data_IF_121663645471
#
_entry.id   IF_121663645471
#
_cell.length_a   1.000
_cell.length_b   1.000
_cell.length_c   1.000
_cell.angle_alpha   90.00
_cell.angle_beta   90.00
_cell.angle_gamma   90.00
#
_symmetry.space_group_name_H-M   'P 1'
#
loop_
_entity.id
_entity.type
_entity.pdbx_description
1 polymer ?
#
# COMPACT_ATOMS: atom_id res chain seq x y z
N UNK A 1 -25.30 25.32 -25.89
CA UNK A 1 -27.10 24.73 -25.68
C UNK A 1 -27.42 25.69 -24.46
N UNK A 2 -28.22 25.80 -24.11
CA UNK A 2 -29.50 26.14 -23.16
C UNK A 2 -29.18 25.48 -21.81
N UNK A 3 -29.21 25.33 -20.76
CA UNK A 3 -29.49 24.30 -19.67
C UNK A 3 -31.13 24.09 -20.08
N UNK A 4 -31.71 24.55 -20.76
CA UNK A 4 -33.58 24.72 -20.86
C UNK A 4 -33.68 23.39 -21.97
N UNK A 5 -32.81 23.67 -22.47
CA UNK A 5 -32.55 22.45 -24.19
C UNK A 5 -31.87 21.20 -23.52
N UNK A 6 -31.46 20.90 -22.82
CA UNK A 6 -30.51 19.66 -22.53
C UNK A 6 -31.31 19.11 -21.43
N UNK A 7 -31.87 19.91 -20.30
CA UNK A 7 -33.33 19.27 -19.72
C UNK A 7 -34.28 18.78 -20.72
N UNK A 8 -34.62 19.44 -21.96
CA UNK A 8 -35.73 19.18 -22.37
C UNK A 8 -35.15 17.98 -23.43
N UNK A 9 -34.11 17.75 -23.73
CA UNK A 9 -33.52 16.38 -24.60
C UNK A 9 -33.56 15.59 -23.70
N UNK A 10 -33.51 15.34 -22.06
CA UNK A 10 -33.25 14.89 -21.53
C UNK A 10 -34.51 13.64 -20.91
N UNK A 11 -35.94 14.57 -21.12
CA UNK A 11 -37.19 14.40 -20.86
C UNK A 11 -37.52 13.73 -22.28
N UNK A 12 -37.16 13.92 -23.17
CA UNK A 12 -37.68 13.32 -24.57
C UNK A 12 -36.92 11.98 -24.58
N UNK A 13 -35.92 11.72 -23.95
CA UNK A 13 -35.52 10.52 -23.91
C UNK A 13 -35.90 9.43 -23.27
N UNK A 14 -35.99 10.25 -21.67
CA UNK A 14 -36.82 9.11 -20.92
C UNK A 14 -37.95 9.19 -21.54
N UNK A 15 -38.69 9.49 -21.91
CA UNK A 15 -40.13 9.58 -22.51
C UNK A 15 -40.02 8.41 -23.90
N UNK A 16 -39.40 8.65 -24.63
CA UNK A 16 -38.90 7.60 -25.70
C UNK A 16 -38.32 5.94 -25.05
N UNK A 17 -37.73 6.06 -24.05
CA UNK A 17 -37.14 4.93 -23.05
C UNK A 17 -38.56 3.99 -22.62
N UNK A 18 -39.36 4.81 -21.59
CA UNK A 18 -40.25 4.55 -21.43
C UNK A 18 -41.71 3.34 -22.49
N UNK A 19 -41.58 4.55 -23.55
CA UNK A 19 -42.46 3.45 -24.43
C UNK A 19 -41.75 2.32 -25.25
N UNK A 20 -40.54 2.77 -25.18
CA UNK A 20 -39.66 1.19 -25.67
C UNK A 20 -39.50 0.36 -24.96
N UNK A 21 -39.37 0.44 -24.04
CA UNK A 21 -38.62 -0.49 -23.25
C UNK A 21 -40.43 -1.36 -22.67
N UNK A 22 -40.18 -3.01 -22.36
CA UNK A 22 -40.95 -3.34 -22.15
C UNK A 22 -41.78 -3.80 -20.57
N UNK A 23 -40.93 -3.05 -19.64
CA UNK A 23 -41.14 -3.02 -18.08
C UNK A 23 -42.23 -2.06 -17.87
N UNK A 24 -42.45 -1.74 -16.68
CA UNK A 24 -43.10 -0.32 -15.95
C UNK A 24 -42.48 0.39 -15.29
N UNK A 25 -42.66 1.93 -15.81
CA UNK A 25 -41.96 3.31 -16.04
C UNK A 25 -41.17 2.95 -14.42
N UNK A 26 -41.91 2.30 -13.03
CA UNK A 26 -41.33 2.76 -11.98
C UNK A 26 -40.40 1.38 -11.37
N UNK A 27 -40.62 0.46 -12.29
CA UNK A 27 -39.74 -0.56 -12.07
C UNK A 27 -38.64 0.27 -12.37
N UNK A 28 -38.07 0.56 -13.97
CA UNK A 28 -36.73 1.59 -14.38
C UNK A 28 -36.37 2.72 -13.33
N UNK A 29 -37.29 3.10 -12.55
CA UNK A 29 -36.50 4.43 -11.82
C UNK A 29 -36.31 3.62 -10.32
N UNK A 30 -36.75 2.23 -10.07
CA UNK A 30 -36.68 1.56 -9.24
C UNK A 30 -35.16 1.52 -9.52
N UNK A 31 -34.94 0.29 -10.56
CA UNK A 31 -33.53 -0.10 -11.08
C UNK A 31 -32.43 0.96 -11.13
N UNK A 32 -32.69 2.43 -11.43
CA UNK A 32 -31.51 3.27 -11.61
C UNK A 32 -31.67 3.85 -10.20
N UNK A 33 -32.65 4.07 -8.97
CA UNK A 33 -32.05 4.63 -7.89
C UNK A 33 -31.32 3.69 -6.89
N UNK A 34 -31.28 1.80 -6.93
CA UNK A 34 -30.97 1.09 -6.78
C UNK A 34 -29.21 1.19 -7.13
N UNK A 35 -29.01 1.07 -8.49
CA UNK A 35 -28.14 1.15 -9.53
C UNK A 35 -27.13 2.51 -8.47
N UNK A 36 -27.62 3.63 -8.34
CA UNK A 36 -27.44 4.38 -7.88
C UNK A 36 -26.67 4.65 -6.87
N UNK A 37 -27.71 4.52 -5.65
CA UNK A 37 -27.48 3.29 -4.28
C UNK A 37 -26.17 2.62 -4.25
N UNK A 38 -26.11 1.60 -5.10
CA UNK A 38 -24.93 0.77 -5.00
C UNK A 38 -23.61 1.31 -5.78
N UNK A 39 -23.85 2.30 -6.71
CA UNK A 39 -22.60 2.92 -7.39
C UNK A 39 -21.79 4.18 -6.36
N UNK A 40 -22.87 4.70 -5.70
CA UNK A 40 -22.02 5.53 -4.05
C UNK A 40 -21.53 4.71 -3.09
N UNK A 41 -22.34 3.73 -3.21
CA UNK A 41 -21.39 2.95 -1.95
C UNK A 41 -20.36 2.02 -2.36
N UNK A 42 -19.93 1.75 -3.38
CA UNK A 42 -19.22 1.38 -4.17
C UNK A 42 -17.88 2.58 -3.93
N UNK A 43 -18.39 3.11 -4.36
CA UNK A 43 -17.13 4.43 -4.14
C UNK A 43 -16.88 4.82 -3.02
N UNK A 44 -17.79 5.24 -1.96
CA UNK A 44 -17.15 5.20 -0.96
C UNK A 44 -16.54 3.76 -0.06
N UNK A 45 -16.53 2.37 -0.24
CA UNK A 45 -15.84 1.36 0.35
C UNK A 45 -14.97 1.38 -0.79
N UNK A 46 -14.89 1.78 -2.00
CA UNK A 46 -13.24 1.83 -2.51
C UNK A 46 -12.35 3.47 -1.61
N UNK A 47 -12.94 4.09 -1.69
CA UNK A 47 -12.58 5.36 -0.59
C UNK A 47 -11.88 5.13 0.59
N UNK A 48 -12.69 4.05 1.34
CA UNK A 48 -12.70 3.32 2.86
C UNK A 48 -11.30 2.63 2.42
N UNK A 49 -11.65 1.49 2.02
CA UNK A 49 -10.14 0.89 1.29
C UNK A 49 -8.99 1.16 0.61
N UNK A 50 -9.12 1.94 0.30
CA UNK A 50 -7.94 2.73 0.31
C UNK A 50 -7.23 3.65 0.94
N UNK A 51 -8.01 4.17 2.05
CA UNK A 51 -7.61 4.78 3.32
C UNK A 51 -6.89 3.64 4.32
N UNK A 52 -8.15 2.77 4.24
CA UNK A 52 -6.99 1.31 5.16
C UNK A 52 -6.21 0.62 4.52
N UNK A 53 -5.53 0.91 3.08
CA UNK A 53 -4.69 0.41 2.53
C UNK A 53 -3.72 1.05 2.92
N UNK A 54 -3.74 2.33 2.87
CA UNK A 54 -2.24 3.18 3.70
C UNK A 54 -2.27 3.27 4.55
N UNK A 55 -2.98 2.74 5.37
CA UNK A 55 -3.02 2.68 6.98
C UNK A 55 -2.08 1.43 7.41
N UNK A 56 -2.43 0.38 6.78
CA UNK A 56 -2.50 -1.59 6.76
C UNK A 56 -0.97 -1.59 6.12
N UNK A 57 -0.93 -1.01 4.64
CA UNK A 57 0.35 -1.51 4.33
C UNK A 57 1.19 -0.47 2.90
N UNK A 58 2.09 -0.12 3.69
CA UNK A 58 3.04 1.01 2.98
C UNK A 58 3.14 0.85 1.72
N UNK A 59 3.70 -1.18 1.29
CA UNK A 59 3.95 -1.45 -0.04
C UNK A 59 4.01 -2.57 0.03
N UNK A 60 2.96 -2.83 -1.05
CA UNK A 60 2.75 -4.32 -1.65
C UNK A 60 3.93 -5.43 -2.52
N UNK A 61 5.31 -4.70 -2.53
CA UNK A 61 6.07 -5.24 -3.11
C UNK A 61 5.89 -4.97 -4.53
N UNK A 62 4.89 -4.76 -5.25
CA UNK A 62 4.68 -4.21 -6.38
C UNK A 62 4.54 -2.51 -7.33
N UNK A 63 5.06 -1.76 -6.22
CA UNK A 63 5.41 -0.32 -6.43
C UNK A 63 6.94 -0.50 -6.41
N UNK A 64 6.82 0.27 -7.50
CA UNK A 64 8.04 1.13 -8.64
C UNK A 64 8.94 1.69 -7.32
N UNK A 65 10.44 1.92 -7.35
CA UNK A 65 10.93 2.30 -6.59
C UNK A 65 10.68 3.73 -6.40
N UNK A 66 10.97 4.43 -7.93
CA UNK A 66 11.07 5.94 -8.10
C UNK A 66 9.27 6.07 -7.43
N UNK A 67 7.93 5.34 -7.16
CA UNK A 67 7.06 5.70 -6.38
C UNK A 67 6.77 5.96 -5.16
N UNK A 68 7.73 5.29 -4.70
CA UNK A 68 8.13 4.93 -3.05
C UNK A 68 8.50 6.03 -2.49
N UNK A 69 7.54 6.59 -1.69
CA UNK A 69 7.98 7.79 -0.86
C UNK A 69 8.74 7.17 0.48
N UNK A 70 9.87 8.14 0.84
CA UNK A 70 10.94 7.56 2.13
C UNK A 70 10.10 6.95 2.93
N UNK A 71 8.84 7.40 3.81
CA UNK A 71 8.70 6.35 4.99
C UNK A 71 8.38 4.91 4.23
N UNK A 72 7.73 4.37 2.99
CA UNK A 72 7.53 3.29 2.15
C UNK A 72 8.95 2.63 2.45
N UNK A 73 10.30 3.34 1.46
CA UNK A 73 11.54 2.80 1.13
C UNK A 73 11.63 2.13 2.89
N UNK A 74 11.51 3.00 3.90
CA UNK A 74 11.93 2.51 5.20
C UNK A 74 11.23 1.69 5.82
N UNK A 75 9.89 1.07 5.57
CA UNK A 75 9.23 0.28 6.18
C UNK A 75 9.63 -1.44 5.47
N UNK A 76 9.73 -1.11 3.93
CA UNK A 76 10.29 -2.15 2.86
C UNK A 76 11.70 -2.61 3.60
N UNK A 77 12.51 -1.65 4.15
CA UNK A 77 13.95 -2.20 4.34
C UNK A 77 13.76 -2.85 5.97
N UNK A 78 12.74 -2.18 6.73
CA UNK A 78 12.33 -2.86 7.98
C UNK A 78 11.51 -4.36 7.91
N UNK A 79 10.96 -4.37 7.09
CA UNK A 79 10.03 -5.54 6.75
C UNK A 79 11.07 -6.80 6.28
N UNK A 80 11.97 -6.92 5.05
CA UNK A 80 13.34 -7.32 4.87
C UNK A 80 13.95 -7.82 6.02
N UNK A 81 13.90 -6.87 6.81
CA UNK A 81 14.74 -7.31 8.14
C UNK A 81 14.31 -8.37 9.09
N UNK A 82 13.17 -7.72 9.23
CA UNK A 82 12.05 -8.95 10.13
C UNK A 82 12.23 -10.38 9.31
N UNK A 83 11.82 -10.14 8.38
CA UNK A 83 11.27 -11.57 7.27
C UNK A 83 12.42 -12.21 7.64
N UNK A 84 13.86 -11.72 7.17
CA UNK A 84 15.43 -12.81 7.34
C UNK A 84 16.04 -13.11 9.09
N UNK A 85 15.05 -11.77 10.06
CA UNK A 85 15.33 -12.73 11.84
C UNK A 85 14.35 -13.54 11.86
N UNK A 86 13.37 -13.62 11.14
CA UNK A 86 12.57 -14.64 11.54
C UNK A 86 12.78 -16.38 10.95
N UNK A 87 13.86 -16.15 9.48
CA UNK A 87 14.31 -17.41 9.20
C UNK A 87 15.26 -17.77 9.53
N UNK A 88 16.11 -16.80 10.69
CA UNK A 88 17.25 -17.12 11.49
C UNK A 88 16.90 -17.15 12.67
N UNK A 89 15.81 -16.86 13.56
CA UNK A 89 15.58 -17.50 15.03
C UNK A 89 15.71 -16.11 15.73
N UNK A 90 15.48 -14.92 15.35
CA UNK A 90 15.27 -13.68 15.84
C UNK A 90 16.20 -12.30 15.65
N UNK A 91 17.09 -12.55 14.78
CA UNK A 91 18.00 -11.40 14.66
C UNK A 91 18.61 -11.43 12.95
N UNK A 92 18.22 -10.28 12.66
CA UNK A 92 18.99 -10.02 11.45
C UNK A 92 19.73 -8.95 11.75
N UNK A 93 20.92 -8.83 10.28
CA UNK A 93 21.50 -7.63 9.70
C UNK A 93 21.54 -7.58 8.41
N UNK A 94 21.10 -6.11 8.06
CA UNK A 94 21.43 -5.44 6.22
C UNK A 94 22.63 -4.75 6.41
N UNK A 95 23.10 -5.19 5.52
CA UNK A 95 24.29 -4.30 4.75
C UNK A 95 23.85 -2.99 4.14
N UNK A 96 24.83 -2.57 3.02
CA UNK A 96 24.81 -1.37 2.20
C UNK A 96 24.23 -2.35 0.92
N UNK A 97 25.29 -3.61 0.81
CA UNK A 97 24.68 -4.36 -0.47
C UNK A 97 23.53 -4.76 -0.36
N UNK A 98 22.85 -5.32 0.62
CA UNK A 98 21.30 -5.96 0.50
C UNK A 98 20.57 -4.68 0.36
N UNK A 99 20.79 -3.76 1.36
CA UNK A 99 19.76 -2.36 0.94
C UNK A 99 19.75 -2.57 -0.70
N UNK A 100 20.88 -2.00 -1.19
CA UNK A 100 20.89 -2.03 -2.40
C UNK A 100 20.19 -2.63 -3.70
N UNK A 101 20.61 -3.71 -3.17
CA UNK A 101 20.07 -5.01 -3.97
C UNK A 101 18.20 -5.12 -3.64
N UNK A 102 17.91 -4.51 -2.36
CA UNK A 102 16.15 -4.34 -2.43
C UNK A 102 15.45 -3.47 -3.17
N UNK A 103 16.28 -2.88 -3.07
CA UNK A 103 15.91 -2.08 -4.78
C UNK A 103 16.12 -2.28 -5.69
N UNK A 104 16.75 -3.66 -6.09
CA UNK A 104 17.26 -3.35 -8.15
C UNK A 104 18.24 -2.24 -8.22
N UNK A 105 19.60 -2.13 -7.21
CA UNK A 105 20.24 -0.77 -7.06
C UNK A 105 19.81 0.41 -7.49
N UNK A 106 18.88 1.30 -7.55
CA UNK A 106 18.38 2.21 -7.81
C UNK A 106 18.82 3.01 -6.94
N UNK A 107 18.87 2.93 -5.32
CA UNK A 107 19.48 4.39 -4.13
C UNK A 107 20.33 4.05 -4.84
N UNK A 108 20.67 5.72 -4.59
CA UNK A 108 22.58 5.93 -4.68
C UNK A 108 22.94 5.53 -3.17
N UNK A 109 24.25 5.95 -3.06
CA UNK A 109 25.30 5.45 -1.84
C UNK A 109 24.31 6.36 -0.25
N UNK A 110 24.40 7.41 -0.34
CA UNK A 110 23.98 8.09 0.08
C UNK A 110 22.66 7.83 0.62
N UNK A 111 21.64 7.62 0.13
CA UNK A 111 20.99 7.28 0.15
C UNK A 111 19.93 5.86 1.13
N UNK A 112 21.12 4.94 0.74
CA UNK A 112 20.89 3.27 1.14
C UNK A 112 21.11 3.55 2.83
N UNK A 113 22.08 4.82 3.11
CA UNK A 113 22.53 5.20 4.86
C UNK A 113 21.62 5.66 5.20
N UNK A 114 20.90 6.34 4.90
CA UNK A 114 19.46 7.29 4.90
C UNK A 114 18.55 6.43 5.63
N UNK A 115 18.17 5.66 4.68
CA UNK A 115 17.76 4.08 4.40
C UNK A 115 17.57 3.59 5.64
N UNK A 116 18.88 2.96 5.98
CA UNK A 116 19.44 2.60 7.35
C UNK A 116 19.32 2.89 8.49
N UNK A 117 19.41 4.57 8.94
CA UNK A 117 19.61 5.01 9.80
C UNK A 117 18.05 5.13 10.18
N UNK A 118 17.14 5.52 9.39
CA UNK A 118 15.95 5.94 9.65
C UNK A 118 14.86 4.42 9.89
N UNK A 119 15.85 3.38 9.32
CA UNK A 119 14.99 2.41 9.58
C UNK A 119 15.55 2.16 10.79
N UNK A 120 16.36 2.41 11.61
CA UNK A 120 16.58 2.03 12.87
C UNK A 120 16.29 3.54 14.22
N UNK A 121 15.38 4.04 13.21
CA UNK A 121 14.44 4.79 14.61
C UNK A 121 13.56 4.17 15.25
N UNK A 122 13.01 2.96 15.19
CA UNK A 122 12.15 1.83 15.23
C UNK A 122 12.61 0.89 16.70
N UNK A 123 12.02 0.98 17.81
CA UNK A 123 12.16 0.12 19.08
C UNK A 123 12.30 -1.29 18.64
N UNK A 124 13.58 -1.80 18.69
CA UNK A 124 14.06 -3.27 18.28
C UNK A 124 14.71 -3.20 16.97
N UNK A 125 14.92 -2.43 16.53
CA UNK A 125 16.00 -1.89 15.53
C UNK A 125 17.10 -0.86 15.84
N UNK A 126 18.34 -1.37 15.00
CA UNK A 126 19.81 -0.68 15.90
C UNK A 126 20.46 -0.22 14.45
N UNK A 127 21.26 1.00 13.98
CA UNK A 127 22.04 0.88 13.25
C UNK A 127 23.47 1.45 13.84
N UNK A 128 24.10 0.24 13.19
CA UNK A 128 25.76 0.04 13.93
C UNK A 128 26.73 1.16 13.25
N UNK A 129 27.41 1.68 13.60
CA UNK A 129 28.36 2.43 13.10
C UNK A 129 29.78 2.34 13.56
N UNK A 130 30.61 1.30 13.31
CA UNK A 130 32.02 1.04 13.84
C UNK A 130 32.75 1.72 13.75
N UNK A 131 33.15 2.17 15.10
CA UNK A 131 34.22 2.96 15.33
C UNK A 131 35.63 2.88 14.91
N UNK A 132 36.03 1.35 14.25
CA UNK A 132 36.98 1.12 14.06
C UNK A 132 37.48 -0.09 12.74
N UNK A 133 38.95 -0.19 12.55
CA UNK A 133 39.30 -0.08 11.63
C UNK A 133 38.69 -1.78 11.04
N UNK A 134 37.72 -1.84 10.37
CA UNK A 134 37.34 -3.12 9.62
C UNK A 134 36.21 -3.12 10.02
N UNK A 135 35.14 -2.47 10.71
CA UNK A 135 33.31 -2.80 10.89
C UNK A 135 32.89 -2.19 9.55
N UNK A 136 31.97 -3.15 8.97
CA UNK A 136 30.91 -2.28 8.23
C UNK A 136 29.65 -1.25 8.87
N UNK A 137 29.18 -0.92 8.38
CA UNK A 137 27.80 0.16 8.70
C UNK A 137 26.93 -1.58 8.60
N UNK A 138 26.17 -0.96 9.47
CA UNK A 138 24.66 -2.75 9.16
C UNK A 138 23.32 -1.79 9.87
N UNK A 139 22.38 -2.26 9.26
CA UNK A 139 20.78 -1.87 10.32
C UNK A 139 20.38 -3.18 10.53
N UNK A 140 20.21 -3.71 12.18
CA UNK A 140 20.03 -4.84 12.76
C UNK A 140 18.57 -4.45 13.34
N UNK A 141 17.73 -5.63 13.44
CA UNK A 141 16.79 -6.15 14.38
C UNK A 141 16.78 -7.25 15.44
N UNK A 142 16.51 -7.61 16.26
CA UNK A 142 16.43 -8.12 17.14
C UNK A 142 14.54 -7.81 17.68
N UNK A 143 14.15 -9.12 17.32
CA UNK A 143 12.76 -9.25 17.43
C UNK A 143 12.10 -9.38 19.02
N UNK A 144 12.67 -9.94 19.29
CA UNK A 144 12.12 -9.37 20.95
C UNK A 144 12.32 -8.04 21.48
N UNK A 145 12.86 -7.42 21.17
CA UNK A 145 12.60 -5.95 21.02
C UNK A 145 11.58 -4.76 20.34
N UNK A 146 10.76 -5.58 19.37
CA UNK A 146 9.91 -4.93 19.09
C UNK A 146 8.70 -4.46 19.02
N UNK A 147 8.09 -3.37 19.50
CA UNK A 147 7.44 -3.61 20.38
C UNK A 147 5.53 -3.87 19.04
N UNK A 148 5.73 -3.33 18.09
CA UNK A 148 4.84 -3.64 16.80
C UNK A 148 5.11 -4.87 15.68
N UNK A 149 5.70 -6.04 16.24
CA UNK A 149 5.48 -7.41 15.63
C UNK A 149 4.67 -7.86 14.59
N UNK A 150 3.13 -7.52 15.09
CA UNK A 150 2.50 -8.26 14.53
C UNK A 150 2.14 -7.11 13.35
N UNK A 151 2.33 -6.17 12.98
CA UNK A 151 2.40 -5.32 11.86
C UNK A 151 3.00 -6.09 10.45
N UNK A 152 3.98 -6.46 11.15
CA UNK A 152 5.15 -7.05 10.33
C UNK A 152 4.61 -8.18 9.55
N UNK A 153 3.76 -9.22 10.77
CA UNK A 153 3.11 -10.50 10.17
C UNK A 153 2.06 -10.32 9.19
N UNK A 154 1.14 -9.42 9.18
CA UNK A 154 0.21 -8.74 8.80
C UNK A 154 0.33 -8.89 7.21
N UNK A 155 1.59 -8.24 6.86
CA UNK A 155 2.09 -7.85 5.71
C UNK A 155 2.35 -8.88 5.15
N UNK A 156 3.18 -9.93 5.71
CA UNK A 156 3.48 -11.37 5.13
C UNK A 156 2.66 -12.54 4.65
N UNK A 157 1.90 -12.64 5.89
CA UNK A 157 0.52 -13.28 5.11
C UNK A 157 -0.30 -13.17 4.05
N UNK A 158 -0.53 -11.71 4.02
CA UNK A 158 -1.62 -11.39 2.86
C UNK A 158 -0.47 -11.94 1.33
N UNK A 159 0.65 -11.85 1.09
CA UNK A 159 1.54 -12.09 0.15
C UNK A 159 1.33 -13.46 0.24
N UNK A 160 1.17 -13.83 0.66
CA UNK A 160 1.15 -15.62 0.88
C UNK A 160 -0.16 -16.30 0.29
N UNK A 161 -1.25 -15.70 0.52
CA UNK A 161 -2.47 -16.45 0.10
C UNK A 161 -3.01 -15.93 -1.45
N UNK A 162 -2.89 -14.70 -1.92
CA UNK A 162 -2.85 -14.23 -2.87
C UNK A 162 -2.17 -15.06 -4.13
N UNK A 163 -1.07 -16.33 -4.03
CA UNK A 163 -0.70 -16.95 -5.01
C UNK A 163 -0.73 -18.24 -4.76
N UNK A 164 -2.13 -18.73 -4.71
CA UNK A 164 -2.58 -20.00 -4.73
C UNK A 164 -4.27 -20.57 -5.81
#
# INVERSE_FOLDING_TARGET
MSEASEALDHAAIRQLIYGLASGDPEDYDNIVDAVHEVVEENRRLREEVAELQELVDPDPGATEYQQLTKPQKVSRVRSALVEEAEKRGGRAALHYDDVKWLFDGHPSAGHCYDLMERAADMDGFAYDRPSGEGGQKRVRVNLDGVNDLERFHAVNNRSTEEGR
#
